data_IF_352986693626
#
_entry.id   IF_352986693626
#
_cell.length_a   1.000
_cell.length_b   1.000
_cell.length_c   1.000
_cell.angle_alpha   90.00
_cell.angle_beta   90.00
_cell.angle_gamma   90.00
#
_symmetry.space_group_name_H-M   'P 1'
#
loop_
_entity.id
_entity.type
_entity.pdbx_description
1 polymer ?
#
# COMPACT_ATOMS: atom_id res chain seq x y z
N UNK A 1 3.84 13.09 -2.31
CA UNK A 1 5.28 12.20 -1.80
C UNK A 1 6.28 12.69 -2.48
N UNK A 2 7.52 12.73 -1.82
CA UNK A 2 8.47 13.01 -2.49
C UNK A 2 9.58 12.16 -2.93
N UNK A 3 9.00 10.48 -2.98
CA UNK A 3 9.66 9.21 -3.04
C UNK A 3 9.98 9.18 -4.34
N UNK A 4 10.83 8.37 -5.28
CA UNK A 4 11.23 8.12 -6.36
C UNK A 4 11.05 6.34 -6.35
N UNK A 5 10.72 5.93 -7.43
CA UNK A 5 11.20 4.29 -7.63
C UNK A 5 12.62 4.20 -7.77
N UNK A 6 13.47 5.22 -8.37
CA UNK A 6 14.52 5.06 -9.01
C UNK A 6 15.73 5.95 -7.75
N UNK A 7 16.66 5.12 -7.07
CA UNK A 7 17.63 6.02 -6.39
C UNK A 7 18.31 7.37 -7.19
N UNK A 8 17.62 8.61 -6.47
CA UNK A 8 18.34 9.55 -7.14
C UNK A 8 18.93 10.60 -5.60
N UNK A 9 19.97 10.82 -6.12
CA UNK A 9 20.69 11.67 -4.69
C UNK A 9 20.70 11.36 -3.71
N UNK A 10 21.08 9.81 -2.91
CA UNK A 10 20.58 10.25 -1.66
C UNK A 10 19.72 9.77 -0.77
N UNK A 11 17.99 10.21 -1.62
CA UNK A 11 16.98 10.13 -1.25
C UNK A 11 16.57 8.74 -0.78
N UNK A 12 15.76 8.51 0.30
CA UNK A 12 15.26 6.87 0.25
C UNK A 12 14.03 6.91 -0.91
N UNK A 13 14.13 5.83 -0.92
CA UNK A 13 13.77 5.02 -2.61
C UNK A 13 12.16 4.21 -1.96
N UNK A 14 11.13 4.66 -3.18
CA UNK A 14 9.99 3.53 -2.83
C UNK A 14 10.43 2.78 -3.86
N UNK A 15 9.70 1.29 -3.16
CA UNK A 15 9.85 0.03 -3.79
C UNK A 15 8.39 -0.51 -3.91
N UNK A 16 8.16 -0.90 -5.15
CA UNK A 16 7.03 -1.07 -5.73
C UNK A 16 7.01 -3.15 -5.99
N UNK A 17 5.79 -3.80 -5.08
CA UNK A 17 5.93 -4.85 -4.66
C UNK A 17 4.23 -5.55 -4.95
N UNK A 18 4.61 -7.03 -5.63
CA UNK A 18 3.21 -7.68 -5.48
C UNK A 18 3.35 -8.46 -4.13
N UNK A 19 2.11 -7.94 -3.67
CA UNK A 19 1.14 -9.02 -2.46
C UNK A 19 1.02 -10.06 -2.23
N UNK A 20 0.14 -10.26 -3.34
CA UNK A 20 -0.36 -11.68 -3.99
C UNK A 20 0.07 -13.04 -4.73
N UNK A 21 1.28 -12.08 -5.28
CA UNK A 21 1.78 -13.54 -6.57
C UNK A 21 3.04 -12.92 -6.71
N UNK A 22 4.22 -13.32 -6.12
CA UNK A 22 5.78 -13.67 -6.94
C UNK A 22 6.07 -13.43 -8.10
N UNK A 23 4.84 -13.44 -8.99
CA UNK A 23 5.05 -13.50 -10.58
C UNK A 23 3.76 -12.73 -11.36
N UNK A 24 3.92 -12.27 -12.09
CA UNK A 24 2.94 -12.21 -13.27
C UNK A 24 2.05 -13.28 -13.57
N UNK A 25 0.82 -12.95 -14.11
CA UNK A 25 0.04 -14.09 -14.30
C UNK A 25 -0.69 -14.17 -15.12
N UNK A 26 -1.13 -15.19 -16.37
CA UNK A 26 -2.01 -15.14 -17.54
C UNK A 26 -2.65 -16.52 -17.33
N UNK A 27 -4.30 -15.98 -16.60
CA UNK A 27 -5.04 -14.45 -16.51
C UNK A 27 -4.68 -13.88 -15.40
N UNK A 28 -4.86 -12.67 -15.35
CA UNK A 28 -4.78 -12.00 -14.73
C UNK A 28 -4.99 -12.36 -13.35
N UNK A 29 -4.61 -11.47 -12.03
CA UNK A 29 -5.57 -12.14 -10.73
C UNK A 29 -6.70 -12.64 -10.53
N UNK A 30 -7.01 -11.47 -11.45
CA UNK A 30 -9.05 -11.92 -11.25
C UNK A 30 -9.36 -12.92 -11.93
N UNK A 31 -8.63 -13.10 -12.79
CA UNK A 31 -9.43 -14.12 -13.50
C UNK A 31 -8.77 -15.55 -13.11
N UNK A 32 -7.72 -15.57 -11.73
CA UNK A 32 -7.58 -17.20 -11.63
C UNK A 32 -8.65 -17.98 -10.71
N UNK A 33 -8.61 -18.64 -10.95
CA UNK A 33 -9.17 -19.92 -9.67
C UNK A 33 -8.76 -19.65 -8.57
N UNK A 34 -9.82 -20.32 -7.84
CA UNK A 34 -9.44 -20.33 -6.03
C UNK A 34 -8.09 -21.12 -6.05
N UNK A 35 -7.86 -22.71 -6.30
CA UNK A 35 -6.76 -22.70 -5.84
C UNK A 35 -5.09 -22.48 -6.20
N UNK A 36 -5.36 -21.84 -7.43
CA UNK A 36 -4.04 -21.39 -8.03
C UNK A 36 -3.68 -20.14 -7.47
N UNK A 37 -4.70 -19.17 -6.81
CA UNK A 37 -4.83 -18.02 -5.94
C UNK A 37 -4.03 -18.32 -5.12
N UNK A 38 -4.74 -19.42 -3.74
CA UNK A 38 -3.80 -19.81 -2.72
C UNK A 38 -3.15 -20.41 -2.88
N UNK A 39 -2.63 -20.88 -4.13
CA UNK A 39 -1.11 -21.41 -3.98
C UNK A 39 -0.26 -20.13 -4.06
N UNK A 40 -0.45 -19.56 -5.23
CA UNK A 40 0.47 -17.80 -5.30
C UNK A 40 0.88 -17.01 -4.12
N UNK A 41 -0.78 -16.99 -3.54
CA UNK A 41 -0.52 -15.79 -2.29
C UNK A 41 0.58 -16.83 -0.92
N UNK A 42 0.19 -17.83 -1.18
CA UNK A 42 1.30 -17.98 0.16
C UNK A 42 2.34 -17.93 0.14
N UNK A 43 3.09 -18.39 -1.35
CA UNK A 43 4.34 -18.12 -1.84
C UNK A 43 5.23 -16.20 -1.67
N UNK A 44 3.58 -15.86 -2.30
CA UNK A 44 3.74 -14.35 -2.27
C UNK A 44 4.12 -13.76 -1.18
N UNK A 45 3.15 -14.28 -0.54
CA UNK A 45 2.62 -13.33 1.34
C UNK A 45 3.95 -13.77 1.69
N UNK A 46 5.16 -15.31 1.77
CA UNK A 46 6.06 -15.69 2.26
C UNK A 46 7.66 -14.15 2.02
N UNK A 47 7.10 -14.82 0.55
CA UNK A 47 8.41 -13.19 0.03
C UNK A 47 8.23 -12.30 -0.02
N UNK A 48 6.97 -11.79 0.61
CA UNK A 48 6.77 -10.30 0.68
C UNK A 48 7.13 -10.14 2.33
N UNK A 49 7.01 -10.77 3.12
CA UNK A 49 6.97 -10.82 4.72
C UNK A 49 8.37 -10.70 4.48
N UNK A 50 9.43 -11.48 3.86
CA UNK A 50 11.10 -11.53 4.33
C UNK A 50 11.21 -10.11 3.97
N UNK A 51 10.87 -9.92 2.19
CA UNK A 51 11.24 -8.54 2.24
C UNK A 51 10.90 -7.50 2.78
N UNK A 52 9.59 -7.08 3.68
CA UNK A 52 9.76 -6.23 4.78
C UNK A 52 10.50 -6.26 5.66
N UNK A 53 10.90 -7.34 6.26
CA UNK A 53 11.81 -7.50 7.51
C UNK A 53 12.78 -7.43 6.91
N UNK A 54 13.73 -7.21 5.71
CA UNK A 54 14.66 -6.65 5.30
C UNK A 54 15.12 -5.47 5.12
N UNK A 55 13.98 -5.15 4.15
CA UNK A 55 13.96 -3.57 4.02
C UNK A 55 13.60 -2.92 5.23
N UNK A 56 13.24 -2.85 5.90
CA UNK A 56 12.46 -2.23 7.44
C UNK A 56 11.81 -0.96 7.00
N UNK A 57 11.07 -0.65 6.11
CA UNK A 57 10.52 0.19 5.62
C UNK A 57 9.95 1.51 6.81
N UNK A 58 9.79 2.69 6.54
CA UNK A 58 9.22 3.30 7.58
C UNK A 58 7.25 3.46 7.20
N UNK A 59 7.17 3.06 6.05
CA UNK A 59 5.86 3.14 5.64
C UNK A 59 5.48 2.28 4.44
N UNK A 60 4.53 1.55 4.46
CA UNK A 60 4.13 0.72 3.94
C UNK A 60 3.05 1.67 2.74
N UNK A 61 2.24 1.63 1.72
CA UNK A 61 1.58 1.79 1.20
C UNK A 61 0.31 0.63 0.12
N UNK A 62 -0.70 0.45 0.36
CA UNK A 62 -1.18 -0.71 0.34
C UNK A 62 -2.79 -0.50 -0.48
N UNK A 63 -2.78 -1.03 -1.70
CA UNK A 63 -3.57 -0.71 -2.47
C UNK A 63 -4.73 -2.40 -2.86
N UNK A 64 -5.18 -3.01 -1.98
CA UNK A 64 -5.70 -4.48 -2.05
C UNK A 64 -7.20 -4.47 -1.80
N UNK A 65 -7.71 -5.45 -1.84
CA UNK A 65 -8.88 -5.44 -0.91
C UNK A 65 -8.87 -5.88 0.29
N UNK A 66 -9.97 -5.28 1.05
CA UNK A 66 -10.30 -5.14 2.45
C UNK A 66 -9.67 -6.25 3.44
N UNK A 67 -10.04 -7.13 2.80
CA UNK A 67 -9.69 -8.85 3.36
C UNK A 67 -8.45 -9.62 3.42
N UNK A 68 -7.58 -8.86 3.01
CA UNK A 68 -5.99 -8.97 2.59
C UNK A 68 -5.57 -8.44 3.94
N UNK A 69 -6.14 -7.50 4.85
CA UNK A 69 -5.80 -6.75 5.97
C UNK A 69 -6.09 -7.87 7.33
N UNK A 70 -7.29 -8.35 7.18
CA UNK A 70 -7.48 -9.90 8.18
C UNK A 70 -6.07 -10.92 7.54
N UNK A 71 -5.01 -10.82 7.18
CA UNK A 71 -4.25 -12.07 6.96
C UNK A 71 -2.78 -11.01 7.74
N UNK A 72 -2.99 -9.96 7.81
CA UNK A 72 -1.92 -9.64 8.80
C UNK A 72 -2.24 -9.26 10.17
N UNK A 73 -1.71 -9.44 11.01
CA UNK A 73 -1.26 -8.65 11.72
C UNK A 73 -1.38 -7.04 12.13
N UNK A 74 -2.81 -7.21 12.21
CA UNK A 74 -2.84 -5.32 11.66
C UNK A 74 -3.80 -4.79 12.82
N UNK A 75 -3.55 -3.48 13.86
CA UNK A 75 -4.15 -2.32 14.18
C UNK A 75 -4.60 -1.17 13.40
N UNK A 76 -5.95 -1.00 13.55
CA UNK A 76 -6.75 -0.08 13.01
C UNK A 76 -6.17 1.28 13.72
N UNK A 77 -5.40 2.27 13.05
CA UNK A 77 -5.15 3.43 13.98
C UNK A 77 -6.05 4.40 13.79
N UNK A 78 -6.61 4.65 12.65
CA UNK A 78 -7.67 5.67 12.18
C UNK A 78 -8.02 5.80 10.55
N UNK A 79 -8.97 6.53 10.19
CA UNK A 79 -9.39 7.13 8.94
C UNK A 79 -8.94 8.12 8.61
N UNK A 80 -7.95 8.39 7.43
CA UNK A 80 -7.10 9.77 6.87
C UNK A 80 -8.22 10.48 5.89
N UNK A 81 -8.66 9.89 5.17
CA UNK A 81 -9.80 10.65 4.23
C UNK A 81 -11.00 9.39 4.02
N UNK A 82 -12.19 9.98 3.53
CA UNK A 82 -12.76 9.25 3.19
C UNK A 82 -14.07 10.22 2.56
N UNK A 83 -14.17 10.36 1.10
CA UNK A 83 -14.96 10.74 -0.02
C UNK A 83 -15.75 9.42 -0.51
N UNK A 84 -17.56 10.58 -0.57
CA UNK A 84 -18.11 9.37 -1.87
C UNK A 84 -18.44 9.84 -3.08
N UNK A 85 -17.98 8.99 -4.11
CA UNK A 85 -18.14 9.79 -5.31
C UNK A 85 -19.60 9.85 -5.59
N UNK A 86 -20.06 10.65 -7.01
CA UNK A 86 -21.10 10.80 -7.68
C UNK A 86 -21.86 9.63 -7.80
N UNK A 87 -21.22 8.52 -7.81
CA UNK A 87 -21.72 7.31 -8.04
C UNK A 87 -22.11 6.33 -6.66
N UNK A 88 -22.04 7.25 -5.58
CA UNK A 88 -22.43 6.48 -4.18
C UNK A 88 -21.28 5.55 -3.83
N UNK A 89 -19.78 5.56 -4.81
CA UNK A 89 -18.76 4.77 -4.19
C UNK A 89 -18.05 5.60 -2.75
N UNK A 90 -17.74 5.04 -1.93
CA UNK A 90 -17.03 4.81 -0.76
C UNK A 90 -15.58 4.44 -1.29
N UNK A 91 -14.85 6.03 -1.19
CA UNK A 91 -13.47 5.77 -0.84
C UNK A 91 -12.98 6.31 0.01
N UNK A 92 -11.91 5.52 1.15
CA UNK A 92 -11.72 5.25 1.85
C UNK A 92 -9.88 5.11 1.79
N UNK A 93 -9.23 5.98 2.49
CA UNK A 93 -7.79 5.92 3.25
C UNK A 93 -7.72 5.84 4.56
N UNK A 94 -6.76 4.71 5.07
CA UNK A 94 -7.04 3.88 6.40
C UNK A 94 -5.59 3.92 6.95
N UNK A 95 -5.38 4.52 8.39
CA UNK A 95 -3.79 3.77 8.44
C UNK A 95 -4.16 2.83 9.71
N UNK A 96 -2.62 2.00 9.54
CA UNK A 96 -3.40 0.60 10.40
C UNK A 96 -1.74 0.61 10.78
N UNK A 97 -1.23 -0.02 11.82
CA UNK A 97 -0.11 -0.23 12.34
C UNK A 97 -0.20 -2.21 12.09
N UNK A 98 1.17 -2.59 11.50
CA UNK A 98 1.56 -3.73 11.02
C UNK A 98 2.60 -4.46 11.83
N UNK A 99 2.14 -5.67 12.36
CA UNK A 99 3.41 -6.41 12.48
C UNK A 99 3.74 -7.91 11.95
N UNK A 100 5.48 -8.01 11.81
CA UNK A 100 5.64 -9.08 10.90
C UNK A 100 6.74 -9.78 11.81
N UNK A 101 6.47 -10.15 12.53
CA UNK A 101 7.41 -11.34 13.66
C UNK A 101 7.48 -10.13 14.83
N UNK A 102 8.77 -9.79 14.50
CA UNK A 102 9.52 -8.46 15.77
C UNK A 102 9.23 -7.21 15.10
N UNK A 103 8.82 -6.75 14.13
CA UNK A 103 9.35 -5.95 13.00
C UNK A 103 8.05 -5.43 13.39
N UNK A 104 7.92 -3.29 13.25
CA UNK A 104 6.58 -3.15 13.08
C UNK A 104 6.75 -2.26 12.36
N UNK A 105 5.58 -1.36 11.51
CA UNK A 105 5.52 -0.49 10.49
C UNK A 105 3.94 0.01 10.07
N UNK A 106 3.99 1.39 9.93
CA UNK A 106 3.20 1.71 9.37
C UNK A 106 2.22 1.36 8.37
N UNK A 107 1.30 1.02 8.14
CA UNK A 107 0.39 0.68 6.70
C UNK A 107 -0.74 1.56 6.49
N UNK A 108 -0.77 2.73 5.48
CA UNK A 108 -1.94 3.11 4.68
C UNK A 108 -2.36 2.27 3.70
N UNK A 109 -4.19 1.79 3.62
CA UNK A 109 -4.47 1.34 2.84
C UNK A 109 -5.51 2.16 2.21
N UNK A 110 -5.77 1.95 1.21
CA UNK A 110 -6.33 2.49 0.25
C UNK A 110 -7.63 1.35 -0.33
N UNK A 111 -8.85 2.25 -0.23
CA UNK A 111 -9.88 1.19 -1.18
C UNK A 111 -10.10 0.81 -2.37
N UNK A 112 -9.64 1.86 -3.26
CA UNK A 112 -9.44 1.37 -4.44
C UNK A 112 -7.83 1.82 -4.57
N UNK A 113 -7.14 1.26 -5.70
CA UNK A 113 -6.01 2.10 -6.17
C UNK A 113 -6.21 3.56 -6.06
N UNK A 114 -5.26 4.22 -5.53
CA UNK A 114 -5.11 5.82 -5.54
C UNK A 114 -4.82 5.91 -6.95
N UNK A 115 -5.70 5.55 -8.19
CA UNK A 115 -5.49 5.02 -9.00
C UNK A 115 -6.03 6.64 -10.10
N UNK A 116 -6.04 5.94 -11.38
CA UNK A 116 -6.30 7.12 -12.03
C UNK A 116 -8.01 7.98 -12.28
N UNK A 117 -8.72 7.24 -11.78
CA UNK A 117 -10.11 7.58 -11.40
C UNK A 117 -10.16 9.32 -10.17
N UNK A 118 -8.95 8.76 -9.67
CA UNK A 118 -9.07 9.92 -8.32
C UNK A 118 -8.70 11.21 -8.51
N UNK A 119 -9.19 12.70 -8.84
CA UNK A 119 -8.76 13.77 -8.77
C UNK A 119 -7.30 14.20 -8.73
N UNK A 120 -6.35 14.60 -9.50
CA UNK A 120 -4.95 14.78 -9.06
C UNK A 120 -4.72 15.52 -7.85
N UNK A 121 -6.15 16.89 -7.73
CA UNK A 121 -5.93 17.62 -6.50
C UNK A 121 -5.72 16.59 -5.03
N UNK A 122 -6.88 15.81 -5.31
CA UNK A 122 -6.91 14.75 -4.14
C UNK A 122 -5.61 14.06 -3.64
N UNK A 123 -5.27 12.94 -4.91
CA UNK A 123 -3.86 12.67 -4.73
C UNK A 123 -3.13 13.20 -4.19
N UNK A 124 -2.61 14.69 -4.58
CA UNK A 124 -1.75 15.19 -3.50
C UNK A 124 -1.85 15.91 -2.04
N UNK A 125 -3.67 16.04 -1.73
CA UNK A 125 -3.68 16.25 -0.71
C UNK A 125 -3.52 15.06 0.23
N UNK A 126 -3.53 13.88 -0.13
CA UNK A 126 -3.24 12.84 0.69
C UNK A 126 -2.04 12.57 0.81
N UNK A 127 -1.91 13.04 -0.21
CA UNK A 127 -0.38 12.56 -0.16
C UNK A 127 0.35 13.88 1.12
N UNK A 128 0.20 14.83 1.06
CA UNK A 128 0.62 15.59 1.90
C UNK A 128 0.36 15.32 3.25
N UNK A 129 -0.84 15.05 3.45
CA UNK A 129 -1.56 14.23 5.09
C UNK A 129 -0.68 12.94 5.66
N UNK A 130 -0.11 12.09 4.32
CA UNK A 130 0.46 10.59 4.83
C UNK A 130 1.91 11.30 4.93
N UNK A 131 2.59 12.47 4.04
CA UNK A 131 3.74 12.65 4.59
C UNK A 131 3.79 13.38 6.30
N UNK A 132 2.70 14.34 6.05
CA UNK A 132 3.32 15.15 7.78
C UNK A 132 2.51 14.14 8.29
N UNK A 133 1.53 13.20 8.84
CA UNK A 133 1.58 12.23 9.63
C UNK A 133 2.80 11.01 9.69
N UNK A 134 3.53 11.09 9.08
CA UNK A 134 4.62 10.25 9.12
C UNK A 134 5.96 10.95 9.45
N UNK A 135 6.03 12.16 9.27
CA UNK A 135 7.23 13.06 9.50
C UNK A 135 8.31 12.78 7.31
N UNK A 136 7.42 12.02 6.97
CA UNK A 136 8.09 12.12 5.38
C UNK A 136 8.76 13.40 4.80
N UNK A 137 10.21 13.56 3.77
CA UNK A 137 10.33 14.66 3.33
C UNK A 137 9.15 15.10 2.57
N UNK A 138 8.93 16.25 2.61
CA UNK A 138 7.86 16.93 1.30
C UNK A 138 8.85 17.16 0.67
N UNK A 139 8.73 17.19 -0.47
CA UNK A 139 9.43 17.63 -1.43
C UNK A 139 8.39 19.03 -2.21
N UNK A 140 9.28 20.63 -1.99
CA UNK A 140 8.33 21.88 -2.58
C UNK A 140 8.34 21.91 -3.77
N UNK A 141 7.57 21.76 -4.78
CA UNK A 141 7.69 21.90 -6.14
C UNK A 141 8.66 23.53 -6.65
N UNK A 142 9.87 23.05 -7.16
CA UNK A 142 10.60 23.52 -8.10
C UNK A 142 10.11 24.19 -9.28
#
# INVERSE_FOLDING_TARGET
MGYCFYKRNGYKSALHTDFCSPIATKPTWSGLDKSKKDLLFRDGYRLWSNLIKELKPDLIIMSLKKSYLSLLNSEFIGTLEQKVARNGIVYSVENYKITIDDFQTNLVWGSSQITPFMPFSNKSEIGLKIASLFSLPIKEKH
#
